data_IF_408513841601
#
_entry.id   IF_408513841601
#
_cell.length_a   1.000
_cell.length_b   1.000
_cell.length_c   1.000
_cell.angle_alpha   90.00
_cell.angle_beta   90.00
_cell.angle_gamma   90.00
#
_symmetry.space_group_name_H-M   'P 1'
#
loop_
_entity.id
_entity.type
_entity.pdbx_description
1 polymer ?
#
# COMPACT_ATOMS: atom_id res chain seq x y z
N UNK A 1 -20.49 9.08 -19.25
CA UNK A 1 -19.95 8.39 -17.93
C UNK A 1 -20.19 8.75 -17.10
N UNK A 2 -20.09 8.22 -15.87
CA UNK A 2 -19.88 8.66 -14.52
C UNK A 2 -18.41 8.89 -14.49
N UNK A 3 -18.41 10.43 -14.13
CA UNK A 3 -17.20 10.51 -13.61
C UNK A 3 -16.98 9.77 -12.28
N UNK A 4 -15.86 8.92 -11.75
CA UNK A 4 -15.46 7.99 -11.13
C UNK A 4 -14.36 8.61 -10.22
N UNK A 5 -14.64 9.25 -9.37
CA UNK A 5 -13.80 9.94 -8.24
C UNK A 5 -13.95 9.70 -7.23
N UNK A 6 -12.90 9.20 -6.30
CA UNK A 6 -12.78 9.58 -4.79
C UNK A 6 -11.95 10.43 -4.48
N UNK A 7 -12.22 10.54 -3.05
CA UNK A 7 -11.42 11.50 -2.19
C UNK A 7 -10.42 10.31 -1.71
N UNK A 8 -8.69 10.96 -2.24
CA UNK A 8 -7.41 9.82 -1.50
C UNK A 8 -7.59 10.96 -0.45
N UNK A 9 -6.84 10.25 0.64
CA UNK A 9 -6.02 10.95 1.76
C UNK A 9 -4.56 11.36 1.70
N UNK A 10 -4.16 10.59 0.84
CA UNK A 10 -2.70 11.00 0.44
C UNK A 10 -2.56 11.37 -0.28
N UNK A 11 -3.38 12.08 -1.51
CA UNK A 11 -3.47 13.07 -1.70
C UNK A 11 -3.99 14.10 -1.72
N UNK A 12 -4.69 13.99 -0.64
CA UNK A 12 -5.75 15.46 -0.09
C UNK A 12 -6.86 15.98 -1.10
N UNK A 13 -7.32 15.44 -2.26
CA UNK A 13 -8.45 15.68 -3.02
C UNK A 13 -9.02 14.76 -3.67
N UNK A 14 -10.00 15.10 -4.85
CA UNK A 14 -10.66 13.71 -5.51
C UNK A 14 -9.58 13.84 -6.60
N UNK A 15 -9.86 12.11 -6.74
CA UNK A 15 -8.92 11.63 -7.97
C UNK A 15 -9.83 10.52 -8.39
N UNK A 16 -9.07 10.13 -9.56
CA UNK A 16 -10.45 9.16 -10.42
C UNK A 16 -9.73 8.35 -10.01
N UNK A 17 -10.85 7.37 -10.00
CA UNK A 17 -10.89 6.34 -9.39
C UNK A 17 -9.69 5.39 -10.42
N UNK A 18 -9.43 5.33 -11.89
CA UNK A 18 -8.27 5.11 -13.07
C UNK A 18 -7.08 5.76 -12.65
N UNK A 19 -6.80 6.66 -11.41
CA UNK A 19 -5.42 7.31 -11.76
C UNK A 19 -4.29 6.25 -11.03
N UNK A 20 -2.89 6.71 -10.88
CA UNK A 20 -1.95 5.89 -9.98
C UNK A 20 -2.19 6.24 -8.87
N UNK A 21 -2.86 7.85 -8.09
CA UNK A 21 -2.98 8.06 -6.56
C UNK A 21 -4.02 7.16 -6.17
N UNK A 22 -4.86 6.94 -7.00
CA UNK A 22 -5.82 6.10 -6.14
C UNK A 22 -5.33 4.99 -6.06
N UNK A 23 -5.01 3.89 -7.23
CA UNK A 23 -4.20 2.94 -7.30
C UNK A 23 -3.09 2.95 -5.68
N UNK A 24 -2.29 3.48 -6.14
CA UNK A 24 -1.51 3.64 -4.53
C UNK A 24 -2.08 3.84 -3.40
N UNK A 25 -3.00 4.42 -2.86
CA UNK A 25 -3.71 4.62 -2.16
C UNK A 25 -4.51 3.14 -1.92
N UNK A 26 -4.98 2.24 -3.09
CA UNK A 26 -5.56 1.07 -2.50
C UNK A 26 -4.21 0.10 -2.02
N UNK A 27 -3.40 0.15 -2.83
CA UNK A 27 -2.41 -0.83 -2.78
C UNK A 27 -2.24 -0.37 -1.08
N UNK A 28 -1.63 0.74 -0.56
CA UNK A 28 -1.41 0.86 0.91
C UNK A 28 -2.40 0.83 1.83
N UNK A 29 -3.89 0.76 1.69
CA UNK A 29 -4.62 0.19 2.28
C UNK A 29 -5.04 -0.66 2.48
N UNK A 30 -4.24 -1.85 1.28
CA UNK A 30 -4.52 -3.28 1.53
C UNK A 30 -3.16 -3.32 2.32
N UNK A 31 -2.08 -3.12 2.20
CA UNK A 31 -0.91 -3.20 3.00
C UNK A 31 -1.23 -2.98 5.07
N UNK A 32 -1.77 -1.51 4.82
CA UNK A 32 -2.33 -1.56 6.62
C UNK A 32 -3.38 -2.30 6.81
N UNK A 33 -3.99 -3.02 6.26
CA UNK A 33 -4.72 -4.56 6.56
C UNK A 33 -4.47 -5.99 6.88
N UNK A 34 -3.06 -5.82 6.45
CA UNK A 34 -2.35 -7.30 6.72
C UNK A 34 -1.85 -7.07 8.19
N UNK A 35 -1.62 -8.50 8.02
CA UNK A 35 -1.06 -8.81 9.67
C UNK A 35 0.34 -8.98 9.59
N UNK A 36 0.91 -8.85 10.43
CA UNK A 36 2.74 -8.36 10.42
C UNK A 36 3.36 -9.65 9.96
N UNK A 37 3.00 -10.97 9.84
CA UNK A 37 3.44 -11.45 9.22
C UNK A 37 3.37 -11.62 7.45
N UNK A 38 2.18 -11.47 7.46
CA UNK A 38 1.74 -10.64 5.69
C UNK A 38 2.46 -9.82 4.82
N UNK A 39 2.42 -8.80 5.78
CA UNK A 39 3.34 -7.69 6.06
C UNK A 39 4.33 -7.78 5.61
N UNK A 40 5.38 -8.45 6.40
CA UNK A 40 7.22 -8.61 6.01
C UNK A 40 6.85 -9.77 4.98
N UNK A 41 5.71 -10.58 4.80
CA UNK A 41 6.20 -11.64 3.10
C UNK A 41 6.02 -10.33 2.31
N UNK A 42 4.95 -9.48 2.25
CA UNK A 42 5.18 -8.55 1.09
C UNK A 42 6.30 -7.96 1.13
N UNK A 43 6.68 -7.41 1.56
CA UNK A 43 8.37 -6.81 1.52
C UNK A 43 8.68 -7.68 1.25
N UNK A 44 9.57 -8.21 1.94
CA UNK A 44 10.61 -9.18 1.67
C UNK A 44 10.82 -10.09 1.06
N UNK A 45 9.41 -10.87 0.78
CA UNK A 45 9.20 -12.26 0.38
C UNK A 45 8.98 -13.25 0.84
N UNK A 46 8.92 -14.96 0.66
CA UNK A 46 8.64 -15.77 1.12
C UNK A 46 9.51 -16.97 0.56
N UNK A 47 10.37 -17.69 1.42
CA UNK A 47 10.82 -18.72 0.76
C UNK A 47 9.84 -20.08 0.94
N UNK A 48 9.45 -20.66 0.07
CA UNK A 48 8.47 -21.57 -0.09
C UNK A 48 8.60 -23.05 0.67
N UNK A 49 8.54 -24.11 0.62
CA UNK A 49 8.73 -25.74 1.20
C UNK A 49 9.63 -25.92 0.17
N UNK A 50 8.95 -26.33 -0.77
CA UNK A 50 9.92 -26.26 -2.30
C UNK A 50 11.81 -25.74 -2.30
N UNK A 51 11.60 -24.67 -1.64
CA UNK A 51 12.85 -23.66 -1.67
C UNK A 51 12.91 -22.94 -2.73
N UNK A 52 11.77 -22.43 -3.21
CA UNK A 52 11.67 -21.71 -3.95
C UNK A 52 11.19 -20.02 -3.14
N UNK A 53 12.08 -19.00 -4.06
CA UNK A 53 11.80 -17.66 -3.40
C UNK A 53 10.55 -17.33 -3.94
N UNK A 54 9.64 -16.26 -3.13
CA UNK A 54 9.01 -15.66 -3.54
C UNK A 54 9.17 -14.24 -3.41
N UNK A 55 9.37 -13.19 -4.61
CA UNK A 55 10.00 -11.94 -4.50
C UNK A 55 8.86 -10.85 -4.07
N UNK A 56 9.46 -10.81 -2.67
CA UNK A 56 9.18 -9.18 -1.96
C UNK A 56 8.91 -7.93 -3.05
N UNK A 57 8.37 -6.75 -2.48
CA UNK A 57 8.31 -5.57 -3.19
C UNK A 57 9.81 -5.12 -3.44
N UNK A 58 10.61 -5.46 -2.55
CA UNK A 58 11.78 -4.90 -1.94
C UNK A 58 12.74 -5.26 -3.60
N UNK A 59 12.86 -6.79 -4.49
CA UNK A 59 13.57 -7.66 -5.15
C UNK A 59 12.56 -7.02 -5.97
N UNK A 60 11.41 -6.59 -6.74
CA UNK A 60 10.66 -6.48 -7.66
C UNK A 60 10.82 -4.71 -7.88
N UNK A 61 10.22 -4.11 -7.12
CA UNK A 61 10.58 -2.59 -7.49
C UNK A 61 11.47 -1.80 -6.62
N UNK A 62 12.29 -2.74 -5.58
CA UNK A 62 13.87 -1.79 -4.97
C UNK A 62 13.50 -0.79 -3.77
N UNK A 63 14.18 -1.09 -2.70
CA UNK A 63 14.16 -0.57 -1.07
C UNK A 63 13.23 0.95 -1.43
N UNK A 64 13.84 1.93 -2.15
CA UNK A 64 12.93 3.13 -2.51
C UNK A 64 11.47 2.84 -2.42
N UNK A 65 10.88 1.88 -3.33
CA UNK A 65 9.66 2.05 -3.29
C UNK A 65 8.92 0.93 -2.33
N UNK A 66 9.85 0.22 -1.49
CA UNK A 66 9.13 -0.37 -0.34
C UNK A 66 9.11 0.76 0.55
N UNK A 67 9.90 1.37 0.71
CA UNK A 67 10.23 2.44 1.78
C UNK A 67 9.21 3.40 2.02
N UNK A 68 8.68 3.95 0.59
CA UNK A 68 7.67 4.93 0.25
C UNK A 68 6.72 4.69 0.96
N UNK A 69 6.27 2.50 0.52
CA UNK A 69 4.67 2.51 0.90
C UNK A 69 4.67 1.75 2.75
N UNK A 70 5.60 2.14 3.40
CA UNK A 70 5.92 1.90 4.42
C UNK A 70 5.44 3.27 5.36
N UNK A 71 5.78 4.44 4.40
CA UNK A 71 5.92 5.89 4.76
C UNK A 71 4.73 6.03 5.24
N UNK A 72 3.90 6.06 3.30
CA UNK A 72 2.30 6.16 3.18
C UNK A 72 1.66 5.36 3.88
N UNK A 73 1.84 3.83 4.15
CA UNK A 73 1.26 3.08 5.45
C UNK A 73 0.74 4.01 6.93
N UNK A 74 2.15 4.10 7.21
CA UNK A 74 1.88 5.74 8.50
C UNK A 74 0.97 6.53 7.88
N UNK A 75 1.67 6.76 7.11
CA UNK A 75 0.68 8.34 7.14
C UNK A 75 -1.29 8.08 6.69
N UNK A 76 -1.49 7.15 5.87
CA UNK A 76 -2.47 6.69 5.70
C UNK A 76 -3.57 6.18 7.25
N UNK A 77 -2.84 5.69 8.35
CA UNK A 77 -2.90 5.14 9.54
C UNK A 77 -3.61 6.32 10.52
N UNK A 78 -2.38 7.33 10.39
CA UNK A 78 -2.71 8.59 10.98
C UNK A 78 -4.25 9.33 10.47
N UNK A 79 -4.05 9.57 9.44
CA UNK A 79 -5.42 10.27 8.82
C UNK A 79 -6.84 9.15 9.24
N UNK A 80 -6.72 7.96 9.20
CA UNK A 80 -8.15 7.69 9.56
C UNK A 80 -8.22 7.32 11.46
N UNK A 81 -7.04 7.38 12.31
CA UNK A 81 -7.27 7.27 13.36
C UNK A 81 -7.53 9.19 13.61
N UNK A 82 -6.87 10.16 13.33
CA UNK A 82 -7.87 11.19 13.54
C UNK A 82 -9.11 11.37 12.81
N UNK A 83 -9.75 11.01 12.23
CA UNK A 83 -11.04 10.55 11.82
C UNK A 83 -12.13 10.03 12.91
N UNK A 84 -11.68 9.68 13.81
CA UNK A 84 -12.75 8.60 14.70
C UNK A 84 -12.97 9.79 15.86
N UNK A 85 -12.90 10.73 16.16
CA UNK A 85 -12.88 12.25 16.99
C UNK A 85 -13.60 13.07 16.52
#
# INVERSE_FOLDING_TARGET
MRDNKAFSHLAGCEVSTWSEEWRHECEVAAVLAMSPNQRKSFFEGNTMEDGRKERGVVDIRGQAAADKIKQDVYRLEEFRRGKRT
#
